data_IF_931165229844
#
_entry.id   IF_931165229844
#
_cell.length_a   1.000
_cell.length_b   1.000
_cell.length_c   1.000
_cell.angle_alpha   90.00
_cell.angle_beta   90.00
_cell.angle_gamma   90.00
#
_symmetry.space_group_name_H-M   'P 1'
#
loop_
_entity.id
_entity.type
_entity.pdbx_description
1 polymer ?
#
# COMPACT_ATOMS: atom_id res chain seq x y z
N UNK A 1 5.06 -33.65 10.14
CA UNK A 1 6.25 -33.68 8.80
C UNK A 1 5.30 -33.63 7.26
N UNK A 2 5.90 -32.52 6.88
CA UNK A 2 5.17 -32.97 4.82
C UNK A 2 6.22 -32.68 3.96
N UNK A 3 5.73 -32.88 2.59
CA UNK A 3 6.85 -33.53 1.55
C UNK A 3 6.64 -31.85 1.20
N UNK A 4 7.97 -31.65 0.70
CA UNK A 4 7.76 -30.46 0.28
C UNK A 4 7.29 -29.92 -1.06
N UNK A 5 6.60 -28.64 -1.40
CA UNK A 5 5.37 -28.81 -2.21
C UNK A 5 6.39 -28.66 -3.77
N UNK A 6 7.66 -28.20 -3.66
CA UNK A 6 8.52 -28.44 -4.95
C UNK A 6 9.53 -29.38 -4.76
N UNK A 7 10.28 -29.84 -4.39
CA UNK A 7 11.36 -30.83 -4.37
C UNK A 7 10.92 -32.64 -3.57
N UNK A 8 9.39 -32.89 -3.31
CA UNK A 8 8.46 -33.83 -2.75
C UNK A 8 9.30 -34.24 -0.81
N UNK A 9 10.68 -33.76 -0.57
CA UNK A 9 11.63 -34.62 -0.04
C UNK A 9 10.63 -34.09 1.42
N UNK A 10 11.01 -34.94 2.85
CA UNK A 10 10.09 -34.53 3.77
C UNK A 10 10.72 -33.29 4.38
N UNK A 11 9.74 -32.29 5.21
CA UNK A 11 9.76 -31.07 6.20
C UNK A 11 9.20 -31.00 7.31
N UNK A 12 9.34 -30.11 8.20
CA UNK A 12 8.71 -29.70 9.11
C UNK A 12 7.96 -28.74 8.49
N UNK A 13 6.66 -29.13 8.87
CA UNK A 13 5.62 -28.09 8.70
C UNK A 13 5.66 -26.72 9.14
N UNK A 14 6.56 -26.46 10.30
CA UNK A 14 6.69 -24.87 10.31
C UNK A 14 7.98 -24.62 9.45
N UNK A 15 8.92 -24.99 8.54
CA UNK A 15 9.86 -24.83 8.36
C UNK A 15 9.39 -23.21 7.47
N UNK A 16 10.28 -22.83 7.16
CA UNK A 16 10.32 -21.09 6.24
C UNK A 16 11.05 -21.26 5.09
N UNK A 17 12.40 -21.79 5.12
CA UNK A 17 12.82 -22.27 3.86
C UNK A 17 12.89 -24.13 3.88
N UNK A 18 12.89 -24.78 2.40
CA UNK A 18 12.98 -26.56 2.29
C UNK A 18 14.93 -26.29 2.76
N UNK A 19 15.67 -27.75 3.47
CA UNK A 19 16.71 -27.46 3.45
C UNK A 19 17.11 -28.14 1.97
N UNK A 20 16.82 -28.52 1.17
CA UNK A 20 16.96 -29.40 0.23
C UNK A 20 16.74 -28.64 -1.02
N UNK A 21 15.96 -27.84 -1.13
CA UNK A 21 15.70 -26.62 -2.57
C UNK A 21 15.55 -25.53 -2.21
N UNK A 22 15.77 -24.82 -0.86
CA UNK A 22 15.43 -23.73 -0.59
C UNK A 22 13.57 -22.84 -1.09
N UNK A 23 13.08 -23.69 -0.97
CA UNK A 23 11.35 -23.37 -1.08
C UNK A 23 10.98 -22.68 -0.14
N UNK A 24 10.50 -21.47 -0.63
CA UNK A 24 9.95 -20.44 1.16
C UNK A 24 9.26 -20.83 1.15
N UNK A 25 8.26 -21.19 2.77
CA UNK A 25 7.22 -21.75 3.19
C UNK A 25 6.58 -23.54 2.49
N UNK A 26 7.69 -24.23 2.78
CA UNK A 26 7.55 -25.22 1.44
C UNK A 26 6.57 -26.21 2.33
N UNK A 27 6.08 -26.16 3.03
CA UNK A 27 4.77 -27.18 3.71
C UNK A 27 3.52 -26.13 3.40
N UNK A 28 3.38 -25.30 3.40
CA UNK A 28 2.04 -24.40 2.46
C UNK A 28 1.88 -25.10 0.65
N UNK A 29 0.43 -25.45 0.20
CA UNK A 29 0.48 -26.47 -0.66
C UNK A 29 0.57 -25.29 -1.78
N UNK A 30 0.13 -23.89 -1.64
CA UNK A 30 0.13 -22.94 -2.45
C UNK A 30 0.91 -21.12 -1.89
N UNK A 31 2.08 -20.85 -2.35
CA UNK A 31 2.81 -19.47 -1.63
C UNK A 31 2.87 -18.33 -2.27
N UNK A 32 1.82 -17.96 -1.97
CA UNK A 32 1.75 -16.34 -3.27
C UNK A 32 2.33 -14.81 -2.51
N UNK A 33 3.69 -15.48 -1.36
CA UNK A 33 4.28 -14.18 -0.62
C UNK A 33 4.05 -14.27 1.20
N UNK A 34 4.21 -13.23 1.39
CA UNK A 34 4.26 -13.03 2.98
C UNK A 34 3.48 -11.64 3.71
N UNK A 35 2.76 -11.33 4.48
CA UNK A 35 1.71 -10.66 5.14
C UNK A 35 0.59 -10.63 4.84
N UNK A 36 -0.47 -9.69 5.02
CA UNK A 36 -1.53 -9.54 4.99
C UNK A 36 -2.36 -8.78 4.35
N UNK A 37 -3.53 -9.44 3.52
CA UNK A 37 -4.22 -8.71 2.66
C UNK A 37 -5.69 -9.20 2.53
N UNK A 38 -6.63 -8.38 2.85
CA UNK A 38 -8.15 -8.70 2.81
C UNK A 38 -8.39 -7.68 1.77
N UNK A 39 -9.91 -8.20 1.06
CA UNK A 39 -10.51 -7.57 0.50
C UNK A 39 -11.86 -7.84 0.50
N UNK A 40 -12.64 -6.86 0.21
CA UNK A 40 -14.54 -7.08 0.53
C UNK A 40 -14.87 -7.65 -0.56
N UNK A 41 -15.99 -8.94 0.03
CA UNK A 41 -16.90 -9.01 -1.22
C UNK A 41 -17.04 -7.79 -2.11
N UNK A 42 -17.82 -7.36 -1.32
CA UNK A 42 -18.80 -5.67 -1.96
C UNK A 42 -17.74 -5.38 -2.82
N UNK A 43 -18.27 -5.40 -3.83
CA UNK A 43 -17.42 -3.90 -4.89
C UNK A 43 -18.07 -3.05 -5.54
N UNK A 44 -17.42 -1.67 -5.73
CA UNK A 44 -17.90 -0.49 -6.48
C UNK A 44 -17.44 -0.54 -7.54
N UNK A 45 -17.54 -0.16 -9.08
CA UNK A 45 -17.57 -0.51 -9.86
C UNK A 45 -15.99 -1.02 -10.35
N UNK A 46 -15.98 -2.74 -9.98
CA UNK A 46 -15.07 -2.98 -9.89
C UNK A 46 -13.86 -3.13 -8.90
N UNK A 47 -13.96 -2.34 -7.80
CA UNK A 47 -13.12 -1.74 -6.63
C UNK A 47 -13.96 -2.41 -5.72
N UNK A 48 -12.94 -3.10 -4.59
CA UNK A 48 -13.49 -3.42 -3.31
C UNK A 48 -14.17 -2.42 -2.77
N UNK A 49 -15.17 -2.37 -1.51
CA UNK A 49 -15.27 -1.19 -0.87
C UNK A 49 -13.80 -0.67 0.55
N UNK A 50 -13.34 -2.52 0.68
CA UNK A 50 -12.23 -2.27 1.31
C UNK A 50 -11.21 -3.23 0.83
N UNK A 51 -10.19 -2.38 0.95
CA UNK A 51 -9.05 -3.37 0.87
C UNK A 51 -7.47 -2.90 2.06
N UNK A 52 -7.44 -3.99 2.27
CA UNK A 52 -6.33 -3.78 3.31
C UNK A 52 -5.02 -4.70 2.91
N UNK A 53 -4.46 -4.16 2.84
CA UNK A 53 -2.85 -4.73 2.31
C UNK A 53 -1.22 -4.37 3.06
N UNK A 54 -1.05 -5.28 3.48
CA UNK A 54 0.56 -5.22 4.39
C UNK A 54 1.23 -7.14 4.00
N UNK A 55 1.23 -7.47 2.56
CA UNK A 55 1.65 -8.24 1.79
C UNK A 55 2.73 -7.49 0.44
N UNK A 56 3.78 -8.64 0.58
CA UNK A 56 4.71 -8.55 0.00
C UNK A 56 4.95 -10.04 -1.16
N UNK A 57 4.55 -9.83 -1.87
CA UNK A 57 4.60 -10.93 -3.39
C UNK A 57 5.60 -12.09 -2.99
N UNK A 58 6.28 -12.95 -3.97
CA UNK A 58 7.06 -13.88 -3.73
C UNK A 58 8.67 -13.16 -4.42
N UNK A 59 8.28 -12.13 -5.36
CA UNK A 59 8.84 -11.20 -5.75
C UNK A 59 9.56 -10.34 -4.98
N UNK A 60 8.95 -10.38 -4.03
CA UNK A 60 9.68 -9.59 -3.11
C UNK A 60 8.68 -8.14 -3.32
N UNK A 61 7.80 -7.38 -4.36
CA UNK A 61 7.11 -6.50 -4.34
C UNK A 61 5.77 -6.26 -3.60
N UNK A 62 6.09 -5.05 -3.33
CA UNK A 62 4.65 -5.03 -1.90
C UNK A 62 3.20 -5.25 -2.86
N UNK A 63 2.19 -5.39 -2.20
CA UNK A 63 0.93 -5.38 -2.23
C UNK A 63 0.06 -3.58 -2.50
N UNK A 64 -0.01 -3.44 -3.63
CA UNK A 64 -0.50 -1.81 -3.29
C UNK A 64 -2.24 -2.61 -3.17
N UNK A 65 -2.49 -1.56 -1.94
CA UNK A 65 -4.64 -1.73 -1.64
C UNK A 65 -4.66 -0.72 -2.31
N UNK A 66 -5.56 -1.44 -3.24
CA UNK A 66 -6.43 -0.88 -4.36
C UNK A 66 -8.12 -0.56 -3.79
N UNK A 67 -8.97 0.32 -3.53
CA UNK A 67 -10.33 0.05 -3.32
C UNK A 67 -11.08 1.38 -3.06
N UNK A 68 -12.44 1.37 -2.56
CA UNK A 68 -12.91 2.76 -1.89
C UNK A 68 -12.19 3.38 -0.45
N UNK A 69 -12.11 2.81 0.04
CA UNK A 69 -11.27 2.35 1.25
C UNK A 69 -10.01 1.72 1.02
N UNK A 70 -8.96 2.18 1.05
CA UNK A 70 -7.84 1.40 0.62
C UNK A 70 -6.84 1.66 2.28
N UNK A 71 -6.30 0.76 2.60
CA UNK A 71 -5.70 0.58 3.43
C UNK A 71 -4.16 -0.04 3.46
N UNK A 72 -3.01 0.66 3.64
CA UNK A 72 -1.72 -0.61 3.28
C UNK A 72 -0.39 0.55 3.64
N UNK A 73 0.71 -0.07 3.55
CA UNK A 73 1.88 0.27 3.22
C UNK A 73 1.99 1.51 2.12
N UNK A 74 1.33 0.76 0.76
CA UNK A 74 1.09 1.47 -0.38
C UNK A 74 -0.38 1.37 -0.70
N UNK A 75 -1.28 2.63 -0.93
CA UNK A 75 -1.91 2.61 -1.24
C UNK A 75 -2.88 3.37 -2.33
N UNK A 76 -3.66 2.88 -3.21
CA UNK A 76 -4.49 3.86 -4.47
C UNK A 76 -5.95 3.58 -4.40
N UNK A 77 -6.82 4.73 -3.90
CA UNK A 77 -8.14 4.40 -3.56
C UNK A 77 -8.65 5.96 -3.42
N UNK A 78 -10.12 5.78 -3.55
CA UNK A 78 -11.16 7.51 -2.97
C UNK A 78 -10.76 7.85 -1.54
N UNK A 79 -10.46 6.68 -0.52
CA UNK A 79 -9.80 7.51 0.77
C UNK A 79 -8.50 6.19 1.03
N UNK A 80 -7.43 6.81 1.34
CA UNK A 80 -6.61 6.21 1.45
C UNK A 80 -5.64 6.16 3.09
N UNK A 81 -5.57 5.20 3.53
CA UNK A 81 -3.99 4.95 4.87
C UNK A 81 -3.56 4.59 4.53
N UNK A 82 -2.22 5.11 4.59
CA UNK A 82 -1.16 4.73 4.42
C UNK A 82 -0.02 5.35 4.61
N UNK A 83 1.16 4.61 4.48
CA UNK A 83 2.63 5.09 4.29
C UNK A 83 2.51 5.85 2.77
N UNK A 84 2.72 5.22 2.12
CA UNK A 84 2.46 5.75 -0.04
C UNK A 84 0.94 6.06 -0.42
N UNK A 85 0.62 6.96 -0.71
CA UNK A 85 -0.95 7.00 -0.83
C UNK A 85 -1.13 8.12 -1.97
N UNK A 86 -2.24 7.54 -2.98
CA UNK A 86 -2.60 8.52 -4.06
C UNK A 86 -4.02 8.39 -3.83
N UNK A 87 -4.99 9.53 -3.78
CA UNK A 87 -6.44 9.21 -4.16
C UNK A 87 -7.01 10.55 -3.94
N UNK A 88 -8.46 10.68 -3.44
CA UNK A 88 -9.40 12.02 -3.24
C UNK A 88 -8.94 12.26 -1.77
N UNK A 89 -9.09 11.71 -0.83
CA UNK A 89 -8.91 12.29 0.47
C UNK A 89 -7.57 10.77 0.77
N UNK A 90 -6.52 11.21 1.26
CA UNK A 90 -5.31 11.05 1.77
C UNK A 90 -5.25 10.90 3.75
N UNK A 91 -4.76 9.95 3.94
CA UNK A 91 -4.12 10.48 5.73
C UNK A 91 -2.96 8.90 5.22
N UNK A 92 -1.90 10.01 5.09
CA UNK A 92 -0.61 9.34 4.53
C UNK A 92 0.67 10.03 5.09
N UNK A 93 1.98 9.10 5.25
CA UNK A 93 2.87 9.91 5.48
C UNK A 93 3.39 10.59 4.24
N UNK A 94 3.74 9.70 2.44
CA UNK A 94 3.88 10.55 1.53
C UNK A 94 2.72 10.47 1.03
N UNK A 95 1.94 11.50 0.24
CA UNK A 95 0.02 11.55 -0.48
C UNK A 95 0.71 12.50 -1.58
N UNK A 96 -0.18 11.88 -3.02
CA UNK A 96 -0.54 12.99 -3.96
C UNK A 96 -2.05 12.70 -3.79
N UNK A 97 -2.97 14.11 -3.38
CA UNK A 97 -4.06 13.62 -3.21
C UNK A 97 -5.13 14.68 -3.69
N UNK A 98 -6.31 14.88 -3.55
CA UNK A 98 -7.08 15.75 -3.92
C UNK A 98 -7.23 16.90 -2.19
N UNK A 99 -7.49 16.06 -1.23
CA UNK A 99 -7.54 16.33 0.26
C UNK A 99 -6.83 15.63 0.89
N UNK A 100 -5.48 16.48 1.67
CA UNK A 100 -4.28 15.70 2.04
C UNK A 100 -4.51 15.49 3.87
N UNK A 101 -4.12 14.77 5.00
CA UNK A 101 -3.40 15.17 5.82
C UNK A 101 -2.30 13.92 5.56
N UNK A 102 -0.96 14.86 5.99
CA UNK A 102 0.17 13.91 5.87
C UNK A 102 1.13 15.03 6.15
N UNK A 103 2.67 13.76 6.15
CA UNK A 103 3.72 15.03 6.21
C UNK A 103 4.34 15.54 5.10
N UNK A 104 4.07 14.54 4.09
CA UNK A 104 4.78 14.91 2.82
C UNK A 104 3.25 15.32 1.83
N UNK A 105 3.02 16.15 1.26
CA UNK A 105 1.98 16.09 0.51
C UNK A 105 2.20 16.83 -0.79
N UNK A 106 1.29 16.58 -1.92
CA UNK A 106 1.13 17.24 -3.06
C UNK A 106 -0.51 16.95 -3.53
N UNK A 107 -1.19 17.97 -3.33
CA UNK A 107 -2.49 18.20 -3.60
C UNK A 107 -3.79 19.64 -3.82
N UNK A 108 -4.48 19.50 -3.62
CA UNK A 108 -5.65 20.33 -4.43
C UNK A 108 -5.75 21.15 -2.76
N UNK A 109 -6.16 20.60 -1.58
CA UNK A 109 -5.94 20.97 -0.52
C UNK A 109 -5.19 20.14 0.81
N UNK A 110 -4.75 20.48 1.20
CA UNK A 110 -3.60 19.72 2.46
C UNK A 110 -3.33 20.72 3.76
N UNK A 111 -3.20 19.26 4.68
CA UNK A 111 -2.72 19.89 5.97
C UNK A 111 -1.25 19.02 5.94
N UNK A 112 -0.30 19.68 5.80
CA UNK A 112 1.13 18.68 5.70
C UNK A 112 1.73 19.79 6.43
N UNK A 113 3.19 18.80 7.17
CA UNK A 113 4.62 19.59 7.51
C UNK A 113 5.54 19.93 6.50
N UNK A 114 5.66 19.30 5.18
CA UNK A 114 6.03 19.72 3.70
C UNK A 114 5.31 19.66 2.91
N UNK A 115 4.68 20.29 1.91
CA UNK A 115 4.00 19.73 0.57
C UNK A 115 3.78 21.31 -0.35
N UNK A 116 3.08 21.12 -1.19
CA UNK A 116 2.45 21.98 -2.20
C UNK A 116 0.90 21.55 -2.61
N UNK A 117 0.36 22.53 -2.60
CA UNK A 117 -0.93 22.90 -3.16
C UNK A 117 -1.24 23.65 -4.35
N UNK A 118 -2.83 23.54 -4.30
CA UNK A 118 -3.08 24.46 -5.58
C UNK A 118 -4.35 25.77 -5.07
N UNK A 119 -5.12 25.13 -3.77
CA UNK A 119 -5.92 25.63 -3.15
C UNK A 119 -5.80 26.16 -2.31
N UNK A 120 -5.82 25.61 -0.73
CA UNK A 120 -5.39 26.07 0.53
C UNK A 120 -4.07 24.72 1.11
N UNK A 121 -3.18 25.48 1.61
CA UNK A 121 -2.21 24.90 2.22
C UNK A 121 -2.40 24.86 3.26
N UNK A 122 -2.18 24.44 4.90
CA UNK A 122 -1.44 24.59 6.08
C UNK A 122 -0.54 24.02 6.96
N UNK A 123 0.47 24.73 7.11
CA UNK A 123 1.80 23.41 7.40
C UNK A 123 3.43 24.19 7.76
N UNK A 124 4.00 24.41 8.54
CA UNK A 124 5.41 23.92 8.47
C UNK A 124 6.33 24.84 7.29
N UNK A 125 6.23 23.88 6.31
CA UNK A 125 6.90 24.14 5.17
C UNK A 125 5.49 23.77 3.08
N UNK A 126 4.58 24.57 3.38
CA UNK A 126 3.87 24.82 2.65
C UNK A 126 3.77 25.47 1.51
N UNK A 127 3.72 25.31 0.24
CA UNK A 127 3.61 26.52 -0.68
C UNK A 127 2.67 26.09 -2.28
N UNK A 128 2.47 26.98 -2.61
CA UNK A 128 1.61 26.98 -3.73
C UNK A 128 1.98 26.86 -4.94
N UNK A 129 1.48 26.06 -5.89
CA UNK A 129 2.23 25.51 -6.72
C UNK A 129 2.58 26.59 -7.60
N UNK A 130 1.21 27.26 -8.27
CA UNK A 130 1.17 28.35 -9.35
C UNK A 130 1.73 29.50 -9.20
N UNK A 131 1.93 29.87 -7.54
CA UNK A 131 2.99 31.26 -7.39
C UNK A 131 4.85 30.48 -7.35
N UNK A 132 5.17 29.21 -7.31
CA UNK A 132 6.22 28.74 -7.42
C UNK A 132 6.67 29.07 -9.38
N UNK A 133 5.84 28.38 -10.23
CA UNK A 133 5.68 28.59 -11.44
C UNK A 133 5.79 30.04 -12.13
N UNK A 134 5.05 31.07 -11.24
CA UNK A 134 5.46 32.17 -11.91
C UNK A 134 3.83 32.63 -12.76
N UNK A 135 2.92 31.66 -12.58
CA UNK A 135 1.66 31.59 -12.72
C UNK A 135 0.20 32.53 -12.27
N UNK A 136 1.32 33.24 -10.44
CA UNK A 136 0.43 34.02 -9.92
C UNK A 136 1.33 34.98 -9.43
#
# INVERSE_FOLDING_TARGET
MKPCRECKKEISEQAVSCPHCGAPRPAKEKWDGWGFEYKSKSTFRGLPLLHIAFKYRPTGAPVVAKGILAVGQFACGVVTVSQFGVGLISISQFTMAGYALAQFAVGYAIIAQIGLYIHAGRGQMVRNILGLIGLM
#
